data_IF_381225522606
#
_entry.id   IF_381225522606
#
_cell.length_a   1.000
_cell.length_b   1.000
_cell.length_c   1.000
_cell.angle_alpha   90.00
_cell.angle_beta   90.00
_cell.angle_gamma   90.00
#
_symmetry.space_group_name_H-M   'P 1'
#
loop_
_entity.id
_entity.type
_entity.pdbx_description
1 polymer ?
#
# COMPACT_ATOMS: atom_id res chain seq x y z
N UNK A 1 5.12 -3.69 5.81
CA UNK A 1 4.58 -2.17 6.14
C UNK A 1 5.44 -1.66 7.94
N UNK A 2 5.59 -2.76 8.63
CA UNK A 2 6.17 -2.49 10.43
C UNK A 2 7.51 -1.84 9.91
N UNK A 3 7.96 -1.71 8.90
CA UNK A 3 9.64 -1.05 8.18
C UNK A 3 9.22 0.29 7.72
N UNK A 4 8.15 0.77 7.64
CA UNK A 4 7.77 2.22 7.21
C UNK A 4 7.77 2.26 5.53
N UNK A 5 7.96 0.90 4.44
CA UNK A 5 7.82 1.12 3.85
C UNK A 5 6.94 0.69 2.49
N UNK A 6 6.34 1.45 1.51
CA UNK A 6 5.47 0.34 0.53
C UNK A 6 6.23 0.42 -1.05
N UNK A 7 5.44 -1.11 -1.36
CA UNK A 7 6.73 -1.47 -2.52
C UNK A 7 5.81 -2.09 -3.45
N UNK A 8 6.04 -1.74 -4.68
CA UNK A 8 5.54 -2.15 -6.15
C UNK A 8 6.79 -3.13 -7.00
N UNK A 9 6.37 -4.72 -7.52
CA UNK A 9 7.24 -4.84 -8.28
C UNK A 9 7.12 -4.04 -9.48
N UNK A 10 7.36 -4.21 -10.77
CA UNK A 10 8.06 -3.94 -12.01
C UNK A 10 9.59 -3.84 -12.15
N UNK A 11 9.92 -4.63 -11.81
CA UNK A 11 11.63 -4.65 -11.35
C UNK A 11 12.31 -4.31 -12.71
N UNK A 12 11.81 -4.89 -14.32
CA UNK A 12 12.28 -4.84 -15.12
C UNK A 12 12.49 -2.93 -15.55
N UNK A 13 11.85 -2.63 -14.93
CA UNK A 13 12.01 -0.89 -15.05
C UNK A 13 12.47 -0.40 -14.12
N UNK A 14 12.98 -0.58 -13.24
CA UNK A 14 13.52 0.41 -12.16
C UNK A 14 14.78 1.21 -12.68
N UNK A 15 14.68 2.04 -12.82
CA UNK A 15 15.66 2.93 -13.42
C UNK A 15 15.02 4.69 -12.94
N UNK A 16 15.77 5.07 -12.89
CA UNK A 16 15.75 6.81 -12.50
C UNK A 16 14.87 7.43 -13.93
N UNK A 17 15.45 7.23 -14.85
CA UNK A 17 14.61 7.65 -15.86
C UNK A 17 13.36 7.04 -15.87
N UNK A 18 12.71 5.98 -15.54
CA UNK A 18 11.67 5.77 -15.51
C UNK A 18 10.64 6.92 -14.50
N UNK A 19 10.98 6.79 -13.53
CA UNK A 19 10.54 7.83 -12.16
C UNK A 19 10.98 9.16 -12.79
N UNK A 20 11.80 9.76 -13.36
CA UNK A 20 11.50 11.11 -13.69
C UNK A 20 10.67 11.31 -15.03
N UNK A 21 10.72 10.61 -15.86
CA UNK A 21 9.77 10.80 -17.21
C UNK A 21 7.62 10.54 -16.67
N UNK A 22 7.80 9.52 -15.96
CA UNK A 22 6.20 9.62 -14.76
C UNK A 22 6.47 10.74 -14.65
N UNK A 23 6.78 11.40 -13.48
CA UNK A 23 6.79 12.52 -12.46
C UNK A 23 6.47 13.87 -13.74
N UNK A 24 7.28 13.69 -14.59
CA UNK A 24 6.99 14.47 -15.81
C UNK A 24 5.79 14.37 -16.79
N UNK A 25 4.97 13.53 -16.30
CA UNK A 25 3.81 13.18 -17.08
C UNK A 25 3.77 12.58 -18.70
N UNK A 26 5.24 11.83 -18.59
CA UNK A 26 5.50 11.25 -20.17
C UNK A 26 4.76 10.33 -20.47
N UNK A 27 3.32 10.18 -20.36
CA UNK A 27 2.63 8.97 -20.59
C UNK A 27 3.20 7.80 -21.82
N UNK A 28 3.48 8.49 -22.55
CA UNK A 28 3.86 8.34 -24.56
C UNK A 28 5.51 7.41 -24.24
N UNK A 29 6.32 8.19 -23.51
CA UNK A 29 7.97 7.38 -22.71
C UNK A 29 7.21 6.45 -22.22
N UNK A 30 6.47 6.60 -20.93
CA UNK A 30 6.08 5.05 -20.10
C UNK A 30 4.92 4.20 -20.79
N UNK A 31 4.37 3.95 -21.56
CA UNK A 31 3.65 3.02 -22.20
C UNK A 31 4.78 2.60 -23.16
N UNK A 32 5.59 3.32 -24.29
CA UNK A 32 6.79 2.65 -24.85
C UNK A 32 7.29 1.58 -24.13
N UNK A 33 8.08 2.16 -22.95
CA UNK A 33 8.77 1.22 -22.30
C UNK A 33 7.96 -0.18 -22.04
N UNK A 34 6.84 -0.43 -21.80
CA UNK A 34 6.06 -1.18 -21.38
C UNK A 34 6.03 -2.72 -23.15
N UNK A 35 5.69 -1.28 -23.98
CA UNK A 35 5.55 -2.33 -25.22
C UNK A 35 6.92 -3.14 -25.88
N UNK A 36 8.03 -2.10 -25.44
CA UNK A 36 9.29 -2.43 -26.05
C UNK A 36 9.71 -3.68 -24.70
N UNK A 37 9.45 -3.70 -23.68
CA UNK A 37 10.28 -4.53 -22.91
C UNK A 37 9.85 -5.91 -22.74
N UNK A 38 7.90 -5.41 -23.07
CA UNK A 38 7.36 -6.55 -22.82
C UNK A 38 6.04 -7.12 -23.97
N UNK A 39 6.28 -6.27 -24.90
CA UNK A 39 5.63 -6.52 -26.54
C UNK A 39 4.25 -6.21 -26.40
N UNK A 40 3.77 -5.91 -25.10
CA UNK A 40 2.07 -5.74 -24.80
C UNK A 40 2.21 -4.04 -23.78
N UNK A 41 1.12 -3.92 -23.53
CA UNK A 41 0.77 -2.75 -22.77
C UNK A 41 -0.26 -3.14 -21.42
N UNK A 42 0.30 -3.54 -20.66
CA UNK A 42 -0.99 -4.50 -19.72
C UNK A 42 -1.25 -3.20 -18.95
N UNK A 43 -2.91 -3.44 -18.74
CA UNK A 43 -3.67 -2.94 -17.94
C UNK A 43 -2.60 -2.79 -16.14
N UNK A 44 -2.22 -3.58 -15.33
CA UNK A 44 -1.95 -3.43 -14.44
C UNK A 44 -0.39 -2.13 -14.17
N UNK A 45 -0.13 -2.05 -15.25
CA UNK A 45 1.14 -0.26 -15.90
C UNK A 45 0.27 0.61 -14.72
N UNK A 46 -1.20 0.96 -14.53
CA UNK A 46 -1.39 2.18 -14.17
C UNK A 46 -1.10 1.76 -12.75
N UNK A 47 -1.53 0.61 -12.05
CA UNK A 47 -0.69 0.79 -10.54
C UNK A 47 0.70 1.06 -10.66
N UNK A 48 1.96 0.95 -11.44
CA UNK A 48 3.28 1.80 -11.60
C UNK A 48 2.45 2.92 -11.68
N UNK A 49 2.16 3.27 -12.44
CA UNK A 49 1.88 4.76 -13.20
C UNK A 49 1.28 5.24 -11.55
N UNK A 50 0.53 5.14 -11.03
CA UNK A 50 -0.18 5.48 -9.62
C UNK A 50 0.68 6.08 -8.62
N UNK A 51 1.97 4.76 -8.37
CA UNK A 51 2.53 4.66 -7.82
C UNK A 51 4.06 5.38 -7.48
N UNK A 52 4.41 5.28 -8.49
CA UNK A 52 5.83 6.53 -8.99
C UNK A 52 5.02 7.86 -8.65
N UNK A 53 3.35 7.99 -8.49
CA UNK A 53 3.24 9.48 -8.92
C UNK A 53 2.57 10.01 -7.64
N UNK A 54 2.37 9.22 -6.10
CA UNK A 54 1.94 9.48 -5.31
C UNK A 54 3.33 10.74 -4.50
N UNK A 55 2.57 11.79 -4.15
CA UNK A 55 3.24 13.13 -3.91
C UNK A 55 3.37 12.67 -2.11
N UNK A 56 4.34 13.66 -1.31
CA UNK A 56 4.48 13.64 0.07
C UNK A 56 2.88 13.92 0.83
N UNK A 57 2.60 13.40 1.98
CA UNK A 57 1.45 13.94 2.57
C UNK A 57 -0.17 13.03 1.74
N UNK A 58 0.15 12.22 0.83
CA UNK A 58 -0.82 11.62 0.19
C UNK A 58 -1.03 10.52 1.53
N UNK A 59 -2.86 10.38 1.60
CA UNK A 59 -2.91 9.13 2.51
C UNK A 59 -3.43 8.05 1.39
N UNK A 60 -2.94 6.97 2.16
CA UNK A 60 -3.06 5.67 1.51
C UNK A 60 -3.72 4.57 2.28
N UNK A 61 -4.54 4.27 1.66
CA UNK A 61 -5.59 2.83 2.35
C UNK A 61 -5.10 1.67 1.99
N UNK A 62 -4.28 0.46 2.91
CA UNK A 62 -3.50 -0.55 2.70
C UNK A 62 -4.90 -1.44 3.13
N UNK A 63 -5.19 -2.67 2.99
CA UNK A 63 -6.16 -3.25 2.96
C UNK A 63 -5.68 -4.84 3.14
N UNK A 64 -5.75 -5.19 4.13
CA UNK A 64 -5.81 -6.78 4.64
C UNK A 64 -6.65 -7.31 4.51
N UNK A 65 -7.08 -8.21 5.30
CA UNK A 65 -8.27 -9.42 5.42
C UNK A 65 -8.54 -8.78 6.88
N UNK A 66 -9.65 -8.68 7.09
CA UNK A 66 -10.78 -7.56 7.67
C UNK A 66 -10.31 -6.67 8.08
N UNK A 67 -9.18 -6.28 8.12
CA UNK A 67 -8.60 -4.65 8.83
C UNK A 67 -8.03 -4.03 7.70
N UNK A 68 -7.41 -2.96 7.47
CA UNK A 68 -6.77 -1.79 7.02
C UNK A 68 -5.74 -0.97 7.75
N UNK A 69 -5.02 -0.38 6.60
CA UNK A 69 -3.83 0.36 7.35
C UNK A 69 -4.30 1.56 6.80
N UNK A 70 -3.98 2.70 7.39
CA UNK A 70 -3.75 4.13 6.69
C UNK A 70 -2.79 4.77 7.05
N UNK A 71 -2.04 4.74 6.15
CA UNK A 71 -0.77 5.56 5.75
C UNK A 71 -0.72 6.94 5.23
N UNK A 72 0.55 7.47 5.64
CA UNK A 72 0.91 8.65 5.03
C UNK A 72 2.33 8.66 4.22
N UNK A 73 2.59 9.17 2.67
CA UNK A 73 3.91 9.28 1.95
C UNK A 73 4.65 10.16 2.78
N UNK A 74 5.78 10.29 3.13
CA UNK A 74 6.57 10.62 3.83
C UNK A 74 7.36 11.27 2.83
N UNK A 75 8.51 10.71 1.95
CA UNK A 75 9.39 10.71 0.76
C UNK A 75 8.66 12.04 -0.25
N UNK A 76 9.65 12.95 -0.93
CA UNK A 76 9.47 13.67 -1.80
C UNK A 76 9.18 12.69 -3.39
N UNK A 77 9.94 11.38 -3.30
CA UNK A 77 10.43 10.99 -4.56
C UNK A 77 10.14 9.47 -4.27
N UNK A 78 9.87 8.41 -5.44
CA UNK A 78 9.98 7.29 -5.18
C UNK A 78 11.50 6.86 -5.57
N UNK A 79 12.11 5.55 -4.72
CA UNK A 79 13.43 4.70 -4.53
C UNK A 79 13.27 3.35 -5.47
N UNK A 80 14.34 3.40 -5.73
CA UNK A 80 14.95 2.38 -6.46
C UNK A 80 14.84 0.97 -5.16
N UNK A 81 14.46 -0.13 -5.45
CA UNK A 81 14.99 -1.24 -4.71
C UNK A 81 16.04 -1.52 -4.57
N UNK A 82 17.11 -1.77 -5.47
CA UNK A 82 18.46 -2.12 -5.46
C UNK A 82 19.21 -1.23 -4.52
N UNK A 83 18.92 0.10 -4.92
CA UNK A 83 19.98 0.95 -4.28
C UNK A 83 19.34 1.77 -2.61
N UNK A 84 17.80 1.11 -2.01
CA UNK A 84 17.18 1.19 -1.05
C UNK A 84 17.54 0.57 0.19
N UNK A 85 18.03 -0.47 -0.07
CA UNK A 85 18.07 -1.77 0.85
C UNK A 85 19.53 -2.43 0.20
N UNK A 86 20.50 -2.50 1.34
CA UNK A 86 21.56 -3.03 0.82
C UNK A 86 22.04 -3.66 2.31
N UNK A 87 21.43 -3.12 3.35
CA UNK A 87 21.50 -3.79 4.42
C UNK A 87 20.85 -4.44 5.59
N UNK A 88 20.27 -5.45 6.14
CA UNK A 88 19.99 -6.01 6.96
C UNK A 88 18.54 -6.18 6.46
N UNK A 89 18.07 -6.19 5.54
CA UNK A 89 16.77 -6.58 4.80
C UNK A 89 16.79 -8.09 5.57
N UNK A 90 15.20 -8.64 6.19
CA UNK A 90 14.92 -9.65 6.15
C UNK A 90 13.69 -10.24 5.76
N UNK A 91 13.20 -11.30 5.27
CA UNK A 91 12.05 -11.80 4.40
C UNK A 91 11.11 -12.25 5.42
N UNK A 92 10.26 -12.68 5.48
CA UNK A 92 9.43 -13.48 5.97
C UNK A 92 10.13 -14.56 7.05
N UNK A 93 9.77 -14.71 8.22
CA UNK A 93 10.95 -15.94 9.10
C UNK A 93 12.16 -15.70 9.46
N UNK A 94 12.99 -14.30 9.08
CA UNK A 94 14.37 -14.13 9.89
C UNK A 94 14.96 -14.11 8.41
N UNK A 95 15.15 -14.63 7.55
CA UNK A 95 15.66 -15.24 6.13
C UNK A 95 16.70 -14.26 5.83
N UNK A 96 17.90 -13.90 5.62
CA UNK A 96 18.86 -13.06 5.06
C UNK A 96 18.12 -12.42 3.39
N UNK A 97 17.65 -11.78 2.80
CA UNK A 97 17.85 -10.72 1.95
C UNK A 97 19.39 -10.20 1.39
N UNK A 98 19.68 -10.62 0.43
CA UNK A 98 20.90 -9.97 -0.70
C UNK A 98 20.48 -8.70 -1.38
N UNK A 99 21.19 -8.41 -2.15
CA UNK A 99 20.61 -7.50 -3.47
C UNK A 99 22.08 -7.60 -4.81
N UNK A 100 21.08 -7.63 -5.79
CA UNK A 100 22.03 -7.79 -7.25
C UNK A 100 22.43 -6.18 -7.88
N UNK A 101 21.31 -5.75 -7.27
CA UNK A 101 21.97 -3.60 -7.88
C UNK A 101 20.24 -3.32 -8.33
N UNK A 102 19.42 -4.76 -8.68
CA UNK A 102 18.51 -4.50 -9.29
C UNK A 102 16.96 -4.84 -8.66
N UNK A 103 17.27 -6.10 -8.22
CA UNK A 103 16.45 -7.06 -7.59
C UNK A 103 16.96 -7.58 -6.01
N UNK A 104 16.56 -7.89 -5.61
CA UNK A 104 16.76 -7.99 -4.16
C UNK A 104 16.35 -9.78 -4.34
N UNK A 105 17.34 -10.57 -3.50
CA UNK A 105 16.91 -11.81 -4.04
C UNK A 105 17.21 -12.73 -2.26
N UNK A 106 16.69 -13.81 -2.46
CA UNK A 106 16.43 -14.46 -1.03
C UNK A 106 17.86 -15.87 -0.89
N UNK A 107 17.68 -16.28 0.25
CA UNK A 107 18.96 -17.30 0.41
C UNK A 107 18.73 -18.27 -0.26
N UNK A 108 17.98 -18.22 -1.75
CA UNK A 108 18.26 -19.54 -2.73
C UNK A 108 18.61 -19.07 -3.75
N UNK A 109 19.15 -17.48 -3.68
CA UNK A 109 18.94 -16.57 -5.33
C UNK A 109 18.13 -16.66 -5.65
N UNK A 110 16.62 -16.35 -5.36
CA UNK A 110 15.70 -15.99 -6.19
C UNK A 110 14.99 -14.93 -5.93
N UNK A 111 15.35 -14.35 -7.22
CA UNK A 111 14.56 -12.58 -6.81
C UNK A 111 13.11 -12.39 -6.46
N UNK A 112 13.22 -11.04 -5.93
CA UNK A 112 11.71 -10.45 -5.01
C UNK A 112 11.32 -9.68 -6.09
N UNK A 113 10.12 -9.49 -7.15
CA UNK A 113 9.79 -8.70 -8.15
C UNK A 113 8.99 -7.20 -7.04
N UNK A 114 9.97 -6.55 -6.35
CA UNK A 114 9.62 -5.55 -5.62
C UNK A 114 10.28 -3.94 -5.91
N UNK A 115 10.57 -3.79 -7.40
CA UNK A 115 10.97 -3.13 -8.31
C UNK A 115 11.05 -1.47 -7.53
N UNK A 116 10.08 -0.84 -7.34
CA UNK A 116 10.50 0.51 -6.50
C UNK A 116 9.72 1.10 -5.12
N UNK A 117 10.09 1.52 -4.28
CA UNK A 117 9.35 1.77 -3.13
C UNK A 117 9.58 3.23 -2.54
N UNK A 118 8.43 3.43 -1.41
CA UNK A 118 7.89 4.56 -1.11
C UNK A 118 7.65 4.52 0.73
N UNK A 119 8.60 5.17 1.01
CA UNK A 119 8.66 5.72 2.82
C UNK A 119 7.09 6.17 2.93
N UNK A 120 6.20 5.14 3.80
CA UNK A 120 5.18 5.59 4.34
C UNK A 120 5.16 5.95 6.34
N UNK A 121 4.84 6.54 7.11
CA UNK A 121 4.07 6.40 8.09
C UNK A 121 2.91 6.44 8.08
N UNK A 122 3.08 4.95 9.03
CA UNK A 122 1.62 3.77 9.36
C UNK A 122 0.79 4.44 10.45
N UNK A 123 -0.33 5.33 10.24
CA UNK A 123 -0.70 6.21 11.09
C UNK A 123 -1.74 5.74 11.94
N UNK A 124 -2.41 4.85 11.29
CA UNK A 124 -3.83 3.78 11.88
C UNK A 124 -3.35 2.35 11.67
N UNK A 125 -3.40 1.47 12.20
CA UNK A 125 -3.05 -0.02 12.29
C UNK A 125 -4.57 -0.68 12.53
N UNK A 126 -4.40 -1.63 11.70
CA UNK A 126 -5.37 -2.70 12.43
C UNK A 126 -7.01 -2.21 12.39
N UNK A 127 -7.18 -1.53 11.33
CA UNK A 127 -8.57 -0.46 11.66
C UNK A 127 -9.52 -1.54 11.12
N UNK A 128 -10.75 -1.57 11.98
CA UNK A 128 -11.66 -3.29 11.55
C UNK A 128 -12.06 -2.75 10.05
N UNK A 129 -12.61 -2.93 9.06
CA UNK A 129 -13.18 -2.91 7.90
C UNK A 129 -14.95 -2.93 8.44
N UNK A 130 -14.93 -3.77 8.60
CA UNK A 130 -16.56 -4.05 9.54
C UNK A 130 -17.09 -3.12 10.54
N UNK A 131 -16.02 -2.62 11.41
CA UNK A 131 -16.81 -1.30 12.28
C UNK A 131 -16.36 -0.18 11.61
N UNK A 132 -15.59 0.50 10.71
CA UNK A 132 -15.19 1.72 10.48
C UNK A 132 -15.08 2.07 8.73
N UNK A 133 -15.37 0.74 8.06
CA UNK A 133 -15.94 1.18 6.85
C UNK A 133 -17.35 0.70 6.17
N UNK A 134 -17.58 2.34 5.60
CA UNK A 134 -18.80 2.22 4.84
C UNK A 134 -18.56 1.33 3.84
N UNK A 135 -20.54 0.60 3.07
CA UNK A 135 -20.37 -0.27 1.78
C UNK A 135 -18.98 0.05 0.48
N UNK A 136 -19.07 1.68 0.64
CA UNK A 136 -18.50 1.86 -0.47
C UNK A 136 -16.68 1.72 -0.33
N UNK A 137 -16.46 2.05 0.60
CA UNK A 137 -14.87 2.41 0.88
C UNK A 137 -14.74 0.43 1.08
N UNK A 138 -15.15 -0.37 1.72
CA UNK A 138 -15.19 -1.81 1.98
C UNK A 138 -14.87 -2.23 0.44
N UNK A 139 -16.08 -1.79 -0.40
CA UNK A 139 -16.23 -2.52 -1.97
C UNK A 139 -14.79 -2.26 -2.45
N UNK A 140 -14.18 -1.13 -2.45
CA UNK A 140 -13.28 -0.34 -3.08
C UNK A 140 -11.48 -1.05 -2.46
N UNK A 141 -11.73 -1.59 -1.33
CA UNK A 141 -10.57 -1.97 -0.74
C UNK A 141 -10.78 -4.04 -1.67
N UNK A 142 -11.57 -4.00 -2.14
CA UNK A 142 -11.67 -5.91 -3.04
C UNK A 142 -11.03 -5.54 -4.06
N UNK A 143 -10.59 -4.46 -3.87
CA UNK A 143 -9.69 -4.07 -5.49
C UNK A 143 -8.82 -4.80 -5.19
N UNK A 144 -8.37 -6.07 -6.24
CA UNK A 144 -7.29 -6.77 -6.19
C UNK A 144 -5.90 -6.18 -6.65
N UNK A 145 -5.86 -5.00 -7.64
CA UNK A 145 -5.38 -4.37 -8.62
C UNK A 145 -4.50 -3.22 -7.13
N UNK A 146 -3.44 -3.40 -6.87
CA UNK A 146 -2.31 -2.32 -6.52
C UNK A 146 -2.47 -0.91 -6.79
N UNK A 147 -2.79 -0.16 -5.51
CA UNK A 147 -2.45 1.37 -6.09
C UNK A 147 -3.92 2.18 -6.81
N UNK A 148 -4.86 1.79 -6.76
CA UNK A 148 -6.09 1.94 -7.29
C UNK A 148 -6.58 3.67 -7.16
N UNK A 149 -6.61 5.14 -7.60
CA UNK A 149 -6.35 6.20 -7.23
C UNK A 149 -8.40 5.83 -7.05
N UNK A 150 -8.61 6.62 -5.51
CA UNK A 150 -9.86 6.17 -4.76
C UNK A 150 -10.65 7.99 -3.90
N UNK A 151 -9.82 9.02 -4.89
CA UNK A 151 -10.27 10.29 -4.15
C UNK A 151 -11.74 10.32 -4.40
N UNK A 152 -12.31 9.91 -5.04
CA UNK A 152 -14.22 9.77 -4.96
C UNK A 152 -14.35 9.54 -3.84
N UNK A 153 -13.76 8.30 -3.08
CA UNK A 153 -14.17 8.01 -1.40
C UNK A 153 -13.77 8.91 -0.06
N UNK A 154 -12.60 9.92 -0.64
CA UNK A 154 -12.31 11.07 0.17
C UNK A 154 -12.87 11.64 1.68
N UNK A 155 -14.37 11.54 1.22
CA UNK A 155 -15.43 12.00 2.34
C UNK A 155 -15.13 10.70 3.54
N UNK A 156 -15.27 9.22 2.46
CA UNK A 156 -15.45 7.87 3.67
C UNK A 156 -14.56 7.15 3.84
N UNK A 157 -13.25 7.56 3.42
CA UNK A 157 -11.85 7.53 4.51
C UNK A 157 -11.86 8.74 5.32
N UNK A 158 -11.94 9.83 5.49
CA UNK A 158 -12.15 11.25 6.04
C UNK A 158 -13.27 10.52 7.48
N UNK A 159 -14.32 9.86 7.16
CA UNK A 159 -14.96 9.51 8.45
C UNK A 159 -14.76 8.09 8.89
N UNK A 160 -14.23 7.05 8.53
CA UNK A 160 -13.61 5.93 8.56
C UNK A 160 -12.46 6.40 9.86
N UNK A 161 -12.13 7.11 9.70
CA UNK A 161 -10.52 7.74 10.08
C UNK A 161 -11.31 8.58 11.34
N UNK A 162 -12.33 9.06 11.51
CA UNK A 162 -12.84 9.84 12.59
C UNK A 162 -13.74 9.11 13.43
N UNK A 163 -14.90 8.33 12.44
CA UNK A 163 -15.06 7.16 13.60
C UNK A 163 -13.96 5.82 14.62
N UNK A 164 -12.65 5.87 13.71
CA UNK A 164 -12.08 4.95 14.63
C UNK A 164 -11.14 5.80 15.42
N UNK A 165 -10.81 7.11 15.25
CA UNK A 165 -10.34 7.96 16.28
C UNK A 165 -11.11 8.05 17.96
N UNK A 166 -12.89 7.95 17.42
CA UNK A 166 -14.02 8.47 18.15
C UNK A 166 -14.38 7.33 18.45
N UNK A 167 -13.76 5.73 18.68
CA UNK A 167 -14.14 4.74 18.55
C UNK A 167 -15.57 4.58 18.76
N UNK A 168 -16.33 5.35 17.37
CA UNK A 168 -17.56 4.79 17.21
C UNK A 168 -18.03 3.80 15.95
N UNK A 169 -18.29 2.90 15.72
CA UNK A 169 -18.47 2.26 15.03
C UNK A 169 -19.77 2.53 14.55
N UNK A 170 -20.01 2.45 12.70
CA UNK A 170 -20.76 2.69 11.82
C UNK A 170 -22.16 2.01 11.85
N UNK A 171 -22.02 0.55 12.07
CA UNK A 171 -22.62 -0.31 12.20
C UNK A 171 -23.39 -0.12 13.34
N UNK A 172 -25.29 -0.43 13.98
CA UNK A 172 -25.77 -0.51 15.15
C UNK A 172 -25.23 -2.15 15.66
N UNK A 173 -25.09 -2.81 14.98
CA UNK A 173 -24.79 -4.42 15.41
C UNK A 173 -23.74 -4.39 16.33
N UNK A 174 -22.52 -3.30 15.63
CA UNK A 174 -20.96 -3.38 16.71
C UNK A 174 -21.81 -2.30 17.83
N UNK A 175 -22.40 -1.38 17.90
CA UNK A 175 -22.74 -0.34 19.06
C UNK A 175 -23.47 -1.84 19.99
N UNK A 176 -24.48 -2.66 19.71
CA UNK A 176 -24.97 -3.69 20.79
C UNK A 176 -24.36 -4.84 20.87
N UNK A 177 -22.72 -5.28 20.09
CA UNK A 177 -22.15 -5.99 20.81
C UNK A 177 -21.57 -5.73 21.75
N UNK A 178 -20.90 -4.29 21.67
CA UNK A 178 -20.51 -3.96 22.93
C UNK A 178 -20.88 -3.58 24.50
N UNK A 179 -22.06 -2.85 24.17
CA UNK A 179 -23.01 -3.01 25.15
C UNK A 179 -23.19 -4.36 25.88
N UNK A 180 -23.39 -5.67 25.50
CA UNK A 180 -23.61 -6.50 25.86
C UNK A 180 -22.05 -7.56 26.32
N UNK A 181 -21.38 -7.17 26.05
CA UNK A 181 -20.23 -7.63 26.69
C UNK A 181 -19.91 -6.82 28.16
N UNK A 182 -20.18 -6.03 28.42
CA UNK A 182 -19.98 -5.16 29.66
C UNK A 182 -20.77 -5.40 31.13
N UNK A 183 -22.20 -6.32 30.68
CA UNK A 183 -22.70 -7.21 31.29
C UNK A 183 -22.53 -8.49 31.95
N UNK A 184 -21.44 -8.94 32.00
CA UNK A 184 -20.91 -10.46 32.21
C UNK A 184 -20.19 -10.73 33.47
N UNK A 185 -20.15 -9.79 34.59
CA UNK A 185 -19.69 -9.46 36.25
C UNK A 185 -20.81 -10.47 36.57
N UNK A 186 -20.01 -12.16 36.98
CA UNK A 186 -21.05 -12.95 37.63
C UNK A 186 -20.22 -12.28 38.77
N UNK A 187 -21.40 -12.06 39.80
CA UNK A 187 -20.36 -11.57 40.96
C UNK A 187 -20.61 -13.62 41.81
N UNK A 188 -19.98 -14.10 42.91
CA UNK A 188 -20.46 -15.40 43.77
C UNK A 188 -20.91 -14.59 44.99
#
# INVERSE_FOLDING_TARGET
>A
MEKGYLTIGFSDFTTKEMVDKVLANDWNYFNAQFQKMWGRVPRTRLNLWNFLKFEKGDIIIVPSWGIFFVCEITDERPMLIGETYSEGLKSWGNKNVSTNGTYLLNENSKEYDLGFARKVNVIYKNVSKEKFADAALTSRMKIRQTNAQINDLKNSVEKSIENYKANKPIHLHSIVIEKNRLYCIRIN
#
